data_IF_784820440039
#
_entry.id   IF_784820440039
#
_cell.length_a   1.000
_cell.length_b   1.000
_cell.length_c   1.000
_cell.angle_alpha   90.00
_cell.angle_beta   90.00
_cell.angle_gamma   90.00
#
_symmetry.space_group_name_H-M   'P 1'
#
loop_
_entity.id
_entity.type
_entity.pdbx_description
1 polymer ?
#
# COMPACT_ATOMS: atom_id res chain seq x y z
N UNK A 1 -26.46 -55.37 12.23
CA UNK A 1 -25.54 -54.32 12.48
C UNK A 1 -25.32 -53.76 11.52
N UNK A 2 -26.12 -52.57 11.70
CA UNK A 2 -26.42 -51.57 10.64
C UNK A 2 -25.16 -50.50 10.02
N UNK A 3 -24.84 -50.68 8.76
CA UNK A 3 -23.69 -49.50 8.25
C UNK A 3 -24.74 -47.96 8.56
N UNK A 4 -23.32 -46.83 8.78
CA UNK A 4 -23.83 -45.64 8.77
C UNK A 4 -22.38 -44.89 8.44
N UNK A 5 -22.81 -44.02 7.15
CA UNK A 5 -21.10 -43.79 6.24
C UNK A 5 -20.67 -42.58 6.97
N UNK A 6 -19.85 -42.04 6.84
CA UNK A 6 -19.15 -40.64 7.00
C UNK A 6 -19.60 -39.43 6.85
N UNK A 7 -20.19 -38.54 7.75
CA UNK A 7 -21.31 -37.33 7.85
C UNK A 7 -19.81 -36.31 7.56
N UNK A 8 -20.06 -35.51 6.30
CA UNK A 8 -19.66 -34.46 6.28
C UNK A 8 -19.23 -33.38 7.02
N UNK A 9 -17.98 -33.15 7.54
CA UNK A 9 -17.25 -31.65 7.82
C UNK A 9 -17.50 -30.73 6.51
N UNK A 10 -18.33 -30.40 5.77
CA UNK A 10 -18.13 -29.40 5.28
C UNK A 10 -18.87 -28.17 6.44
N UNK A 11 -18.02 -27.55 6.94
CA UNK A 11 -18.08 -26.42 7.34
C UNK A 11 -17.16 -25.46 7.07
N UNK A 12 -17.85 -24.43 6.35
CA UNK A 12 -17.80 -22.78 5.73
C UNK A 12 -16.74 -22.37 5.96
N UNK A 13 -15.85 -22.19 5.36
CA UNK A 13 -15.33 -21.17 5.50
C UNK A 13 -15.45 -20.07 5.36
N UNK A 14 -15.75 -19.32 6.39
CA UNK A 14 -16.14 -18.03 7.03
C UNK A 14 -15.47 -16.99 5.81
N UNK A 15 -15.92 -16.44 4.63
CA UNK A 15 -15.50 -15.57 4.06
C UNK A 15 -15.44 -14.05 5.09
N UNK A 16 -14.42 -13.96 5.87
CA UNK A 16 -14.68 -12.74 6.54
C UNK A 16 -14.74 -11.81 5.84
N UNK A 17 -15.25 -10.75 5.20
CA UNK A 17 -15.30 -9.59 4.59
C UNK A 17 -14.09 -8.99 5.21
N UNK A 18 -13.19 -8.68 4.05
CA UNK A 18 -11.76 -7.74 4.93
C UNK A 18 -12.27 -6.57 6.02
N UNK A 19 -11.99 -6.15 6.91
CA UNK A 19 -12.70 -5.10 7.84
C UNK A 19 -12.35 -3.82 7.14
N UNK A 20 -13.49 -3.31 6.80
CA UNK A 20 -13.57 -1.78 6.38
C UNK A 20 -12.42 -0.95 6.84
N UNK A 21 -11.11 -0.83 6.27
CA UNK A 21 -10.51 0.04 6.83
C UNK A 21 -10.70 1.74 6.57
N UNK A 22 -11.58 2.14 7.67
CA UNK A 22 -11.99 3.53 7.46
C UNK A 22 -10.59 4.87 6.74
N UNK A 23 -10.30 5.07 5.52
CA UNK A 23 -9.33 5.94 5.23
C UNK A 23 -9.53 7.09 6.14
N UNK A 24 -8.49 7.45 6.54
CA UNK A 24 -7.50 8.82 7.52
C UNK A 24 -7.36 9.24 5.75
N UNK A 25 -8.14 10.90 5.53
CA UNK A 25 -7.24 11.45 4.60
C UNK A 25 -6.30 12.22 4.95
N UNK A 26 -5.05 12.61 4.33
CA UNK A 26 -3.88 13.13 5.24
C UNK A 26 -3.62 14.15 4.08
N UNK A 27 -3.03 15.47 4.67
CA UNK A 27 -3.11 17.02 3.93
C UNK A 27 -2.16 16.81 2.33
N UNK A 28 -1.61 15.20 2.38
CA UNK A 28 -0.72 15.44 1.17
C UNK A 28 -1.27 14.60 -0.13
N UNK A 29 -2.36 13.96 0.49
CA UNK A 29 -3.94 13.18 -0.47
C UNK A 29 -3.95 13.92 -1.75
N UNK A 30 -4.23 15.32 -0.96
CA UNK A 30 -4.63 16.36 -1.77
C UNK A 30 -3.55 16.77 -2.58
N UNK A 31 -2.37 16.28 -2.91
CA UNK A 31 -1.38 16.76 -3.67
C UNK A 31 -1.08 15.69 -4.14
N UNK A 32 -1.60 14.80 -4.67
CA UNK A 32 -1.05 13.69 -5.56
C UNK A 32 -0.85 13.33 -7.08
N UNK A 33 -2.00 14.18 -7.63
CA UNK A 33 -1.48 14.37 -9.25
C UNK A 33 -0.39 15.49 -8.93
N UNK A 34 0.08 15.95 -8.82
CA UNK A 34 1.30 17.18 -9.00
C UNK A 34 2.50 16.40 -8.22
N UNK A 35 2.10 15.48 -7.65
CA UNK A 35 3.86 14.56 -7.26
C UNK A 35 3.61 13.95 -8.29
N UNK A 36 2.80 13.08 -8.59
CA UNK A 36 3.11 12.00 -9.91
C UNK A 36 3.38 12.54 -10.80
N UNK A 37 2.85 13.52 -11.46
CA UNK A 37 3.69 14.82 -12.71
C UNK A 37 4.97 14.89 -12.26
N UNK A 38 5.16 15.81 -11.03
CA UNK A 38 6.17 15.61 -10.97
C UNK A 38 7.57 15.09 -10.79
N UNK A 39 7.40 13.78 -10.44
CA UNK A 39 7.98 12.36 -10.86
C UNK A 39 8.12 12.10 -11.63
N UNK A 40 7.27 11.66 -12.74
CA UNK A 40 7.16 11.70 -13.79
C UNK A 40 7.95 12.79 -14.67
N UNK A 41 7.55 14.15 -14.84
CA UNK A 41 8.71 14.94 -15.77
C UNK A 41 10.03 14.78 -15.01
N UNK A 42 10.23 14.75 -14.30
CA UNK A 42 11.22 15.19 -13.38
C UNK A 42 12.61 14.28 -12.81
N UNK A 43 13.47 14.18 -13.34
CA UNK A 43 14.45 13.10 -13.01
C UNK A 43 14.53 13.24 -11.08
N UNK A 44 14.81 14.10 -10.64
CA UNK A 44 14.64 14.82 -9.44
C UNK A 44 13.40 15.28 -8.66
N UNK A 45 12.96 15.01 -7.91
CA UNK A 45 11.69 15.88 -7.01
C UNK A 45 11.74 15.96 -5.33
N UNK A 46 11.83 17.41 -5.14
CA UNK A 46 12.05 17.59 -3.71
C UNK A 46 10.32 18.04 -3.19
N UNK A 47 9.99 17.06 -1.85
CA UNK A 47 8.45 16.92 -1.53
C UNK A 47 9.18 17.83 -0.34
N UNK A 48 8.26 18.79 -0.02
CA UNK A 48 8.59 19.49 1.37
C UNK A 48 7.08 19.53 1.84
N UNK A 49 7.20 19.82 3.41
CA UNK A 49 5.79 19.32 4.01
C UNK A 49 5.61 19.53 5.37
N UNK A 50 4.52 19.59 6.22
CA UNK A 50 4.96 19.60 7.49
C UNK A 50 5.12 18.27 7.87
N UNK A 51 5.57 17.81 9.25
CA UNK A 51 5.22 16.79 10.04
C UNK A 51 4.02 15.94 10.42
N UNK A 52 4.07 14.70 9.90
CA UNK A 52 2.86 14.11 10.12
C UNK A 52 1.56 14.44 8.80
N UNK A 53 2.05 14.74 8.02
CA UNK A 53 1.31 15.56 6.67
C UNK A 53 1.18 13.68 5.88
N UNK A 54 2.08 12.80 6.11
CA UNK A 54 2.01 11.84 5.41
C UNK A 54 2.88 11.50 4.25
N UNK A 55 4.07 12.15 3.99
CA UNK A 55 5.16 12.29 3.39
C UNK A 55 5.55 10.64 3.35
N UNK A 56 6.45 9.95 3.93
CA UNK A 56 6.85 8.70 3.78
C UNK A 56 5.97 8.05 3.68
N UNK A 57 5.02 7.72 3.69
CA UNK A 57 3.50 6.74 3.93
C UNK A 57 2.85 6.58 2.64
N UNK A 58 2.43 7.73 2.57
CA UNK A 58 1.76 8.40 0.89
C UNK A 58 2.49 7.75 -0.28
N UNK A 59 3.60 8.78 -0.14
CA UNK A 59 4.03 8.84 -1.71
C UNK A 59 4.53 7.56 -2.44
N UNK A 60 5.45 6.80 -1.14
CA UNK A 60 6.09 5.33 -2.28
C UNK A 60 4.77 4.44 -2.67
N UNK A 61 3.43 4.83 -1.76
CA UNK A 61 1.85 4.18 -2.33
C UNK A 61 1.05 4.90 -3.73
N UNK A 62 1.80 6.26 -3.72
CA UNK A 62 0.59 6.68 -4.77
C UNK A 62 1.89 6.65 -6.04
N UNK A 63 3.49 6.38 -6.33
CA UNK A 63 4.25 5.53 -6.91
C UNK A 63 4.13 4.39 -7.47
N UNK A 64 3.53 4.08 -6.46
CA UNK A 64 3.38 1.77 -6.69
C UNK A 64 2.37 1.76 -7.48
N UNK A 65 1.01 2.91 -7.40
CA UNK A 65 -0.03 2.57 -7.60
C UNK A 65 -0.15 3.61 -9.49
N UNK A 66 1.07 4.24 -9.39
CA UNK A 66 1.15 4.82 -10.89
C UNK A 66 1.29 4.35 -11.96
N UNK A 67 0.51 4.29 -13.44
CA UNK A 67 0.74 3.37 -14.29
C UNK A 67 3.01 3.76 -14.58
N UNK A 68 3.36 2.83 -15.21
CA UNK A 68 4.99 2.47 -15.20
C UNK A 68 5.24 3.58 -16.05
N UNK A 69 6.13 4.41 -16.23
CA UNK A 69 6.34 5.62 -17.22
C UNK A 69 6.90 5.45 -18.46
N UNK A 70 6.98 4.09 -18.85
CA UNK A 70 6.90 3.46 -20.33
C UNK A 70 6.24 2.11 -20.42
N UNK A 71 4.98 1.58 -21.52
CA UNK A 71 4.93 0.81 -21.86
C UNK A 71 5.84 -0.75 -21.87
N UNK A 72 7.06 -0.40 -21.63
CA UNK A 72 8.26 -1.21 -21.78
C UNK A 72 8.54 -1.94 -20.58
N UNK A 73 8.40 -1.08 -19.58
CA UNK A 73 8.28 -1.74 -18.16
C UNK A 73 7.47 -2.22 -17.22
N UNK A 74 7.51 -3.74 -17.11
CA UNK A 74 6.40 -4.84 -16.68
C UNK A 74 6.26 -4.82 -15.23
N UNK A 75 7.66 -4.01 -14.42
CA UNK A 75 7.11 -4.20 -12.87
C UNK A 75 8.53 -2.81 -12.29
N UNK A 76 8.03 -2.57 -11.73
CA UNK A 76 8.63 -1.06 -10.85
C UNK A 76 9.15 -1.26 -9.62
N UNK A 77 10.70 -0.91 -9.38
CA UNK A 77 11.27 -1.41 -8.05
C UNK A 77 11.43 0.04 -7.58
N UNK A 78 10.68 0.09 -6.16
CA UNK A 78 11.14 1.45 -5.42
C UNK A 78 11.92 0.86 -3.97
N UNK A 79 12.73 2.18 -4.02
CA UNK A 79 13.34 1.76 -2.51
C UNK A 79 13.07 3.42 -1.43
N UNK A 80 12.63 2.88 -0.58
CA UNK A 80 12.58 3.99 0.42
C UNK A 80 13.38 3.70 2.06
N UNK A 81 14.56 4.41 1.94
CA UNK A 81 15.42 4.90 2.88
C UNK A 81 14.31 5.74 4.19
N UNK A 82 15.07 5.00 5.31
CA UNK A 82 14.69 5.88 6.68
C UNK A 82 15.86 5.59 7.41
N UNK A 83 16.01 6.96 8.33
CA UNK A 83 16.93 7.08 9.07
C UNK A 83 17.40 6.22 10.34
N UNK A 84 16.46 5.44 10.99
CA UNK A 84 16.31 4.59 11.59
C UNK A 84 15.18 3.46 11.57
N UNK A 85 15.92 2.01 12.26
CA UNK A 85 15.74 0.81 11.92
C UNK A 85 14.02 0.79 12.43
N UNK A 86 13.36 1.00 13.66
CA UNK A 86 12.29 1.19 13.71
C UNK A 86 11.48 1.66 13.15
N UNK A 87 11.73 3.21 12.21
CA UNK A 87 10.95 3.98 11.16
C UNK A 87 10.69 3.19 10.22
N UNK A 88 11.24 2.71 9.84
CA UNK A 88 11.61 1.56 8.71
C UNK A 88 10.30 0.26 8.52
N UNK A 89 10.53 -0.23 10.12
CA UNK A 89 9.49 -1.73 9.92
C UNK A 89 8.24 -0.79 10.36
N UNK A 90 7.94 -0.07 11.20
CA UNK A 90 6.74 1.08 10.92
C UNK A 90 6.06 1.56 10.05
N UNK A 91 6.88 1.86 9.10
CA UNK A 91 6.57 2.51 7.71
C UNK A 91 5.86 1.15 7.19
N UNK A 92 6.97 0.07 7.38
CA UNK A 92 6.55 -1.30 6.85
C UNK A 92 4.75 -1.98 6.81
N UNK A 93 4.69 -2.15 8.29
CA UNK A 93 3.39 -2.22 9.01
C UNK A 93 2.34 -1.26 8.45
N UNK A 94 3.03 -0.06 8.36
CA UNK A 94 1.80 1.22 8.11
C UNK A 94 1.52 0.78 7.01
N UNK A 95 1.89 0.80 5.93
CA UNK A 95 1.50 0.31 4.01
C UNK A 95 0.94 -1.04 4.21
N UNK A 96 1.00 -2.37 4.69
CA UNK A 96 0.76 -3.75 4.66
C UNK A 96 -0.82 -3.35 5.52
N UNK A 97 -0.66 -2.62 6.48
CA UNK A 97 -2.09 -2.14 7.31
C UNK A 97 -2.99 -1.54 6.37
N UNK A 98 -2.78 -0.47 5.73
CA UNK A 98 -3.38 0.59 5.04
C UNK A 98 -3.57 0.15 3.28
N UNK A 99 -2.88 -0.93 2.86
CA UNK A 99 -2.85 -1.31 1.36
C UNK A 99 -2.30 -2.78 1.21
N UNK A 100 -3.70 -3.33 1.81
CA UNK A 100 -3.47 -5.27 1.75
C UNK A 100 -3.06 -5.86 0.22
N UNK A 101 -3.11 -4.78 -0.68
CA UNK A 101 -3.12 -5.36 -2.15
C UNK A 101 -1.97 -5.51 -2.83
N UNK A 102 -1.03 -4.31 -1.77
CA UNK A 102 0.43 -4.21 -2.37
C UNK A 102 1.07 -5.89 -1.57
N UNK A 103 1.49 -6.52 -2.45
CA UNK A 103 2.18 -7.42 -2.03
C UNK A 103 3.60 -7.11 -2.58
#
# INVERSE_FOLDING_TARGET
DGASSPQQQQQQQQQQEPPVVERVVLPIDDHEEDILRAVQTQRVTIIHGETGCGKSSRVPVMLLRAPPPDDYYSDVKLFVSQPRRIAAKSLVDRVRSTEPELR
#
